data_IF_479571531240
#
_entry.id   IF_479571531240
#
_cell.length_a   1.000
_cell.length_b   1.000
_cell.length_c   1.000
_cell.angle_alpha   90.00
_cell.angle_beta   90.00
_cell.angle_gamma   90.00
#
_symmetry.space_group_name_H-M   'P 1'
#
loop_
_entity.id
_entity.type
_entity.pdbx_description
1 polymer ?
#
# COMPACT_ATOMS: atom_id res chain seq x y z
N UNK A 1 14.03 -1.57 38.90
CA UNK A 1 14.22 -0.59 38.30
C UNK A 1 14.47 -0.61 36.51
N UNK A 2 14.62 -1.80 36.30
CA UNK A 2 14.43 -2.02 34.76
C UNK A 2 13.39 -1.53 34.10
N UNK A 3 12.42 -1.47 34.71
CA UNK A 3 11.56 -0.69 33.44
C UNK A 3 11.01 0.39 33.20
N UNK A 4 11.74 1.14 34.54
CA UNK A 4 11.79 2.53 34.05
C UNK A 4 12.95 3.15 33.35
N UNK A 5 14.10 2.46 32.47
CA UNK A 5 14.90 2.93 31.77
C UNK A 5 14.38 2.38 30.13
N UNK A 6 13.60 1.26 29.83
CA UNK A 6 12.73 1.04 28.98
C UNK A 6 11.83 2.12 27.95
N UNK A 7 11.23 2.91 29.14
CA UNK A 7 10.26 3.77 28.64
C UNK A 7 10.50 4.98 28.78
N UNK A 8 11.67 5.45 29.24
CA UNK A 8 12.85 6.33 29.10
C UNK A 8 13.42 6.42 27.81
N UNK A 9 14.20 5.47 27.49
CA UNK A 9 14.90 5.28 26.31
C UNK A 9 13.57 5.68 25.19
N UNK A 10 12.52 4.98 24.80
CA UNK A 10 11.13 5.15 24.15
C UNK A 10 10.47 6.96 23.76
N UNK A 11 10.60 7.11 25.11
CA UNK A 11 10.39 8.68 25.21
C UNK A 11 11.47 9.66 24.28
N UNK A 12 12.63 9.20 24.68
CA UNK A 12 14.00 9.95 24.07
C UNK A 12 13.94 9.54 22.93
N UNK A 13 13.84 8.36 21.98
CA UNK A 13 13.57 8.18 20.67
C UNK A 13 12.46 8.72 20.09
N UNK A 14 11.48 8.89 20.41
CA UNK A 14 9.85 9.56 20.41
C UNK A 14 10.59 11.02 20.19
N UNK A 15 11.14 11.58 21.12
CA UNK A 15 11.63 12.83 20.97
C UNK A 15 12.61 13.17 20.16
N UNK A 16 13.35 12.31 20.02
CA UNK A 16 14.60 12.89 18.62
C UNK A 16 13.76 12.15 17.44
N UNK A 17 12.47 11.35 17.56
CA UNK A 17 12.31 11.17 15.74
C UNK A 17 11.54 12.87 15.86
N UNK A 18 10.80 13.13 16.58
CA UNK A 18 9.95 14.62 16.37
C UNK A 18 11.00 15.88 16.28
N UNK A 19 12.22 15.86 16.82
CA UNK A 19 13.16 16.97 16.68
C UNK A 19 13.58 16.76 14.86
N UNK A 20 13.94 15.50 14.29
CA UNK A 20 14.12 14.92 13.10
C UNK A 20 13.03 16.08 12.04
N UNK A 21 11.98 15.52 12.11
CA UNK A 21 11.03 15.61 11.24
C UNK A 21 11.03 17.38 11.62
N UNK A 22 11.06 18.02 12.59
CA UNK A 22 11.19 19.49 12.95
C UNK A 22 12.49 19.75 12.09
N UNK A 23 13.51 19.19 11.84
CA UNK A 23 14.60 19.57 10.86
C UNK A 23 14.55 19.58 9.77
N UNK A 24 13.61 18.56 9.09
CA UNK A 24 12.87 18.34 7.49
C UNK A 24 12.18 19.46 7.20
N UNK A 25 11.40 20.47 8.34
CA UNK A 25 10.26 21.09 7.85
C UNK A 25 11.38 22.41 8.26
N UNK A 26 12.25 22.44 9.00
CA UNK A 26 13.01 23.74 8.98
C UNK A 26 13.96 24.10 7.90
N UNK A 27 14.29 23.15 7.08
CA UNK A 27 15.33 23.24 6.01
C UNK A 27 14.24 23.40 4.66
N UNK A 28 12.91 23.21 5.12
CA UNK A 28 11.80 23.49 3.78
C UNK A 28 11.44 25.26 3.49
N UNK A 29 11.27 25.57 2.39
CA UNK A 29 11.78 27.02 2.11
C UNK A 29 10.00 27.64 1.48
N UNK A 30 9.01 26.51 2.02
CA UNK A 30 7.85 26.43 1.62
C UNK A 30 6.60 27.15 2.53
N UNK A 31 5.59 27.51 1.89
CA UNK A 31 4.54 28.35 2.62
C UNK A 31 4.03 26.96 3.42
N UNK A 32 3.19 27.92 4.75
CA UNK A 32 2.98 27.11 5.96
C UNK A 32 1.89 25.97 5.95
N UNK A 33 1.01 26.51 4.27
CA UNK A 33 0.46 25.55 3.94
C UNK A 33 0.91 23.92 3.45
N UNK A 34 2.07 24.37 2.55
CA UNK A 34 2.76 23.26 1.99
C UNK A 34 3.45 22.71 3.24
N UNK A 35 3.71 23.44 4.22
CA UNK A 35 4.36 22.20 5.67
C UNK A 35 3.63 22.23 6.60
N UNK A 36 2.57 22.19 6.26
CA UNK A 36 1.45 21.47 6.89
C UNK A 36 1.01 20.24 6.53
N UNK A 37 0.75 20.54 4.94
CA UNK A 37 0.89 19.36 3.93
C UNK A 37 1.71 18.28 4.12
N UNK A 38 2.90 18.44 4.00
CA UNK A 38 4.48 17.86 4.53
C UNK A 38 4.16 16.99 5.74
N UNK A 39 4.07 18.03 6.75
CA UNK A 39 3.31 17.33 7.64
C UNK A 39 2.53 16.35 8.44
N UNK A 40 1.43 16.46 7.53
CA UNK A 40 0.46 15.17 7.61
C UNK A 40 0.64 14.31 6.83
N UNK A 41 1.52 14.28 5.76
CA UNK A 41 2.37 13.18 4.94
C UNK A 41 3.01 12.47 5.80
N UNK A 42 3.92 12.77 6.49
CA UNK A 42 4.88 12.85 6.82
C UNK A 42 4.23 11.59 8.41
N UNK A 43 3.19 12.21 8.61
CA UNK A 43 2.87 11.43 9.70
C UNK A 43 1.94 10.10 8.89
N UNK A 44 0.85 9.89 7.87
CA UNK A 44 0.35 9.13 7.03
C UNK A 44 1.54 7.90 6.48
N UNK A 45 2.72 8.47 5.96
CA UNK A 45 3.87 7.42 5.68
C UNK A 45 4.19 6.59 7.37
N UNK A 46 4.18 7.43 8.21
CA UNK A 46 4.51 6.52 9.48
C UNK A 46 3.81 5.68 9.62
N UNK A 47 2.33 6.06 10.03
CA UNK A 47 1.26 5.19 9.97
C UNK A 47 1.15 4.03 9.05
N UNK A 48 1.58 4.02 7.99
CA UNK A 48 1.52 3.05 6.91
C UNK A 48 2.73 2.40 7.13
N UNK A 49 4.19 2.50 7.62
CA UNK A 49 5.51 2.48 7.73
C UNK A 49 4.92 1.23 9.09
N UNK A 50 4.33 1.64 10.26
CA UNK A 50 3.81 0.49 11.22
C UNK A 50 3.47 -0.40 11.04
N UNK A 51 1.71 -0.58 10.28
CA UNK A 51 1.47 -1.67 9.72
C UNK A 51 1.91 -2.45 9.17
N UNK A 52 2.80 -1.75 8.06
CA UNK A 52 3.72 -2.65 7.44
C UNK A 52 5.10 -3.42 8.28
N UNK A 53 5.52 -2.92 9.21
CA UNK A 53 6.54 -3.25 10.19
C UNK A 53 6.27 -4.36 11.17
N UNK A 54 4.45 -4.43 11.53
CA UNK A 54 3.76 -5.37 12.29
C UNK A 54 3.76 -6.39 11.55
N UNK A 55 3.21 -6.50 10.36
CA UNK A 55 3.52 -7.61 9.32
C UNK A 55 4.90 -8.26 9.09
N UNK A 56 5.87 -7.68 9.12
CA UNK A 56 7.43 -7.46 9.04
C UNK A 56 7.46 -8.43 10.11
N UNK A 57 7.50 -7.68 11.37
CA UNK A 57 7.99 -8.19 12.63
C UNK A 57 6.93 -9.67 12.94
N UNK A 58 6.07 -10.10 12.50
CA UNK A 58 5.49 -10.97 12.75
C UNK A 58 5.85 -12.43 11.88
N UNK A 59 7.04 -12.09 10.62
CA UNK A 59 7.32 -13.56 9.86
C UNK A 59 8.85 -13.55 10.35
N UNK A 60 9.62 -12.81 11.36
CA UNK A 60 10.66 -12.84 12.03
C UNK A 60 11.94 -12.68 11.10
N UNK A 61 11.45 -11.94 9.35
CA UNK A 61 12.94 -11.78 8.61
C UNK A 61 11.98 -10.59 7.60
N UNK A 62 13.09 -9.83 7.64
CA UNK A 62 12.20 -8.71 6.74
C UNK A 62 12.97 -7.29 5.93
N UNK A 63 14.28 -7.92 5.91
CA UNK A 63 15.26 -7.32 4.52
C UNK A 63 14.67 -7.46 3.50
N UNK A 64 14.27 -8.16 2.57
CA UNK A 64 13.45 -8.43 1.15
C UNK A 64 12.39 -7.29 1.75
N UNK A 65 11.75 -7.00 2.51
CA UNK A 65 10.60 -6.68 2.72
C UNK A 65 10.44 -4.71 3.14
N UNK A 66 11.72 -4.87 3.52
CA UNK A 66 12.32 -3.03 3.52
C UNK A 66 12.52 -2.77 2.04
N UNK A 67 13.24 -3.24 1.04
CA UNK A 67 12.87 -2.83 0.19
C UNK A 67 12.08 -2.63 -0.91
N UNK A 68 10.90 -3.67 -0.71
CA UNK A 68 9.45 -3.69 -1.58
C UNK A 68 8.46 -2.35 -0.85
N UNK A 69 9.03 -2.37 0.21
CA UNK A 69 7.98 -1.08 1.30
C UNK A 69 8.36 0.52 0.91
N UNK A 70 9.85 0.59 0.35
CA UNK A 70 10.77 1.82 0.11
C UNK A 70 10.17 1.83 -1.75
N UNK A 71 10.15 1.09 -2.23
CA UNK A 71 9.81 0.99 -4.23
C UNK A 71 8.66 1.06 -4.36
N UNK A 72 7.66 0.95 -3.09
CA UNK A 72 5.80 0.88 -3.32
C UNK A 72 5.72 2.08 -2.82
N UNK A 73 6.07 3.30 -1.97
CA UNK A 73 5.81 4.19 -1.41
C UNK A 73 6.53 5.09 -2.23
N UNK A 74 7.66 5.00 -2.75
CA UNK A 74 8.46 5.79 -3.82
C UNK A 74 7.00 5.81 -4.99
N UNK A 75 6.44 4.76 -5.10
CA UNK A 75 5.40 4.35 -6.44
C UNK A 75 4.43 5.63 -6.35
N UNK A 76 3.81 5.67 -4.93
CA UNK A 76 2.40 5.85 -5.08
C UNK A 76 2.17 7.06 -3.65
N UNK A 77 3.53 7.43 -3.49
CA UNK A 77 3.47 9.38 -2.26
C UNK A 77 4.60 9.87 -3.22
N UNK A 78 3.97 10.64 -4.17
CA UNK A 78 5.29 11.78 -4.67
C UNK A 78 6.23 12.18 -4.30
N UNK A 79 5.66 12.61 -2.44
CA UNK A 79 6.35 13.41 -1.76
C UNK A 79 7.54 12.27 -1.20
N UNK A 80 7.19 11.54 -1.29
CA UNK A 80 8.72 10.52 -0.73
C UNK A 80 9.36 9.73 -1.36
N UNK A 81 10.22 10.26 -1.03
CA UNK A 81 12.06 9.19 -1.69
C UNK A 81 11.88 8.26 -0.93
N UNK A 82 12.72 7.06 -1.58
CA UNK A 82 13.32 5.60 -1.16
C UNK A 82 14.01 5.99 -0.01
N UNK A 83 14.86 6.61 0.50
CA UNK A 83 15.97 6.96 1.14
C UNK A 83 15.12 7.37 2.63
N UNK A 84 14.13 8.32 2.77
CA UNK A 84 13.14 7.95 3.59
C UNK A 84 12.43 7.39 4.01
N UNK A 85 11.97 6.54 2.94
CA UNK A 85 10.90 5.49 3.32
C UNK A 85 11.35 4.08 4.15
N UNK A 86 12.81 3.85 3.45
CA UNK A 86 13.60 2.93 4.07
C UNK A 86 14.17 3.42 5.41
N UNK A 87 14.20 4.75 5.94
CA UNK A 87 14.48 5.37 7.10
C UNK A 87 13.33 4.87 8.11
N UNK A 88 12.15 5.64 7.78
CA UNK A 88 10.89 5.43 8.71
C UNK A 88 10.19 3.96 8.96
N UNK A 89 10.61 2.98 7.68
CA UNK A 89 10.81 2.00 8.32
C UNK A 89 11.43 0.87 9.02
N UNK A 90 12.83 1.81 9.07
CA UNK A 90 13.48 1.14 9.94
C UNK A 90 13.80 1.42 11.12
N UNK A 91 13.00 2.92 11.56
CA UNK A 91 12.44 3.48 13.04
C UNK A 91 11.42 2.60 13.41
N UNK A 92 10.53 2.28 12.93
CA UNK A 92 9.24 1.85 12.99
C UNK A 92 9.77 0.49 13.95
N UNK A 93 10.30 -0.28 12.82
CA UNK A 93 10.80 -1.79 13.11
C UNK A 93 11.45 -1.73 14.78
N UNK A 94 12.02 -0.30 14.51
CA UNK A 94 13.61 -0.38 16.34
C UNK A 94 12.36 -0.38 16.90
N UNK A 95 11.75 0.60 17.18
CA UNK A 95 10.35 1.46 17.64
C UNK A 95 9.49 -0.26 18.67
N UNK A 96 9.07 -1.07 17.56
CA UNK A 96 8.30 -2.36 17.62
C UNK A 96 9.43 -3.50 18.67
N UNK A 97 10.79 -3.58 17.95
CA UNK A 97 11.51 -4.57 18.51
C UNK A 97 12.07 -4.46 19.88
N UNK A 98 11.92 -2.92 20.66
CA UNK A 98 12.21 -2.24 21.74
C UNK A 98 10.77 -2.90 23.04
N UNK A 99 9.07 -2.93 22.16
CA UNK A 99 8.25 -3.25 22.99
C UNK A 99 8.05 -4.41 23.10
N UNK A 100 8.94 -5.82 23.27
CA UNK A 100 8.56 -6.72 23.39
C UNK A 100 7.64 -7.89 23.37
N UNK A 101 6.80 -7.52 21.80
CA UNK A 101 5.67 -8.58 21.18
C UNK A 101 5.01 -7.92 20.93
N UNK A 102 4.16 -7.37 22.01
CA UNK A 102 2.56 -6.93 22.02
C UNK A 102 2.21 -6.22 21.05
N UNK A 103 1.90 -6.69 19.66
CA UNK A 103 1.61 -5.85 18.77
C UNK A 103 0.01 -5.35 18.07
N UNK A 104 -0.56 -6.05 19.33
CA UNK A 104 -1.93 -6.44 18.91
C UNK A 104 -2.97 -4.90 19.16
N UNK A 105 -3.02 -4.74 20.38
CA UNK A 105 -3.07 -3.19 20.81
C UNK A 105 -2.40 -2.04 19.71
N UNK A 106 -1.72 -1.91 19.35
CA UNK A 106 -0.63 -1.10 18.52
C UNK A 106 -1.26 -0.86 16.95
N UNK A 107 -2.10 -2.11 16.79
CA UNK A 107 -1.99 -2.26 15.27
C UNK A 107 -3.70 -1.86 15.15
N UNK A 108 -4.68 -2.03 16.19
CA UNK A 108 -5.62 -1.60 16.17
C UNK A 108 -5.42 -0.09 16.14
N UNK A 109 -4.64 0.30 17.13
CA UNK A 109 -4.52 2.46 16.97
C UNK A 109 -4.17 3.13 15.43
N UNK A 110 -3.21 1.65 14.69
CA UNK A 110 -2.75 2.26 13.62
C UNK A 110 -3.99 2.13 12.35
N UNK A 111 -4.46 1.05 12.60
CA UNK A 111 -5.94 0.81 11.87
C UNK A 111 -6.64 1.87 11.69
N UNK A 112 -6.57 2.74 13.14
CA UNK A 112 -8.05 3.92 13.57
C UNK A 112 -7.09 4.65 12.70
N UNK A 113 -6.12 5.05 13.11
CA UNK A 113 -5.43 6.37 12.24
C UNK A 113 -5.47 6.37 11.08
N UNK A 114 -5.18 5.50 10.46
CA UNK A 114 -5.23 5.36 9.41
C UNK A 114 -6.45 5.56 8.56
N UNK A 115 -7.72 5.03 9.15
CA UNK A 115 -8.60 5.47 8.85
C UNK A 115 -9.07 7.04 8.89
N UNK A 116 -8.76 7.88 9.43
CA UNK A 116 -8.98 9.12 10.09
C UNK A 116 -8.04 9.62 8.70
N UNK A 117 -6.92 9.36 8.42
CA UNK A 117 -6.34 10.35 7.62
C UNK A 117 -5.48 9.66 6.61
N UNK A 118 -5.71 8.80 6.34
CA UNK A 118 -5.31 8.39 5.05
C UNK A 118 -7.06 8.22 3.88
N UNK A 119 -6.43 9.17 2.76
CA UNK A 119 -7.89 9.04 1.60
C UNK A 119 -8.08 7.42 1.18
N UNK A 120 -9.34 7.16 0.67
CA UNK A 120 -9.10 5.94 0.50
C UNK A 120 -8.75 5.00 -0.83
N UNK A 121 -8.09 6.15 -2.00
CA UNK A 121 -7.13 5.43 -2.29
C UNK A 121 -5.82 5.12 -1.70
N UNK A 122 -5.19 6.02 -0.87
CA UNK A 122 -3.90 5.64 0.02
C UNK A 122 -4.27 4.48 1.00
N UNK A 123 -5.63 3.91 1.09
CA UNK A 123 -6.01 2.79 1.84
C UNK A 123 -5.71 1.79 1.55
N UNK A 124 -6.85 1.92 0.06
CA UNK A 124 -6.62 0.93 -0.69
C UNK A 124 -4.64 0.04 -1.83
N UNK A 125 -3.76 1.48 -1.69
CA UNK A 125 -2.43 1.13 -1.64
C UNK A 125 -1.45 0.61 -0.76
N UNK A 126 -2.16 0.73 0.59
CA UNK A 126 -1.62 -0.13 1.65
C UNK A 126 -1.89 -1.48 1.92
N UNK A 127 -3.18 -1.27 1.88
CA UNK A 127 -3.62 -3.03 1.47
C UNK A 127 -3.11 -3.76 0.21
N UNK A 128 -2.69 -3.52 -1.11
CA UNK A 128 -1.67 -3.56 -1.80
C UNK A 128 -0.11 -4.10 -1.88
N UNK A 129 0.51 -3.07 -0.66
CA UNK A 129 1.78 -3.09 0.05
C UNK A 129 1.74 -4.18 0.63
N UNK A 130 0.49 -4.40 1.79
CA UNK A 130 0.62 -5.44 2.78
C UNK A 130 0.70 -7.43 1.98
N UNK A 131 0.20 -7.04 1.03
CA UNK A 131 0.17 -8.04 0.35
C UNK A 131 0.95 -8.34 -0.62
N UNK A 132 1.92 -7.68 -1.16
CA UNK A 132 3.53 -7.54 -1.76
C UNK A 132 4.46 -8.03 -0.76
N UNK A 133 4.40 -7.34 0.69
CA UNK A 133 4.98 -7.73 2.14
C UNK A 133 4.61 -9.56 1.77
N UNK A 134 3.90 -9.94 1.65
CA UNK A 134 3.53 -11.26 2.55
C UNK A 134 3.56 -11.95 1.71
N UNK A 135 3.50 -12.28 -0.01
CA UNK A 135 3.60 -12.65 -0.96
C UNK A 135 5.22 -13.32 -1.08
N UNK A 136 6.32 -11.95 -0.54
CA UNK A 136 8.01 -12.47 -0.77
C UNK A 136 8.27 -14.14 -0.41
N UNK A 137 7.98 -14.30 0.85
CA UNK A 137 8.43 -15.99 1.14
C UNK A 137 6.94 -16.85 1.04
N UNK A 138 6.13 -16.58 0.97
CA UNK A 138 4.73 -16.94 0.68
C UNK A 138 4.29 -16.77 2.08
N UNK A 139 2.95 -16.85 2.40
CA UNK A 139 1.93 -16.19 3.05
C UNK A 139 1.82 -17.08 3.53
N UNK A 140 2.19 -17.18 5.53
CA UNK A 140 1.84 -18.12 6.18
C UNK A 140 0.23 -17.59 7.02
N UNK A 141 -0.03 -19.17 7.33
CA UNK A 141 -1.36 -19.02 8.14
C UNK A 141 -1.72 -17.88 9.17
N UNK A 142 -0.26 -17.78 9.23
CA UNK A 142 0.04 -17.05 10.73
C UNK A 142 -0.27 -15.46 9.98
N UNK A 143 0.19 -15.10 8.71
CA UNK A 143 -0.11 -13.44 8.13
C UNK A 143 -1.43 -13.59 7.76
N UNK A 144 -2.11 -14.64 6.80
CA UNK A 144 -3.15 -14.66 6.76
C UNK A 144 -4.44 -13.84 7.67
N UNK A 145 -4.18 -14.68 9.28
CA UNK A 145 -4.99 -14.42 9.79
C UNK A 145 -4.76 -12.28 10.31
N UNK A 146 -3.76 -12.25 10.46
CA UNK A 146 -2.98 -10.56 10.29
C UNK A 146 -3.32 -10.04 9.19
N UNK A 147 -3.43 -10.56 8.15
CA UNK A 147 -3.87 -9.42 7.27
C UNK A 147 -5.41 -9.35 6.71
N UNK A 148 -6.15 -10.57 7.27
CA UNK A 148 -7.72 -10.46 7.70
C UNK A 148 -8.23 -9.64 8.03
N UNK A 149 -7.58 -9.20 9.72
CA UNK A 149 -8.03 -8.66 11.18
C UNK A 149 -7.38 -6.73 10.14
N UNK A 150 -6.32 -6.50 9.61
CA UNK A 150 -6.07 -5.54 9.05
C UNK A 150 -7.59 -4.93 8.39
N UNK A 151 -7.35 -6.00 7.38
CA UNK A 151 -8.50 -5.72 6.37
C UNK A 151 -10.45 -5.20 7.26
N UNK A 152 -10.28 -6.25 7.97
CA UNK A 152 -11.49 -6.38 8.66
C UNK A 152 -11.60 -4.92 9.76
N UNK A 153 -10.43 -4.41 9.92
CA UNK A 153 -10.40 -2.64 10.56
C UNK A 153 -10.14 -1.53 9.61
N UNK A 154 -9.20 -1.62 8.08
CA UNK A 154 -9.68 -0.84 7.78
C UNK A 154 -10.90 -0.27 6.70
N UNK A 155 -11.46 0.92 6.73
CA UNK A 155 -12.46 0.89 6.31
C UNK A 155 -12.47 1.12 4.41
N UNK A 156 -12.61 -0.07 3.66
CA UNK A 156 -12.46 -0.01 1.86
C UNK A 156 -14.04 -0.58 2.05
N UNK A 157 -14.45 -0.48 0.97
CA UNK A 157 -15.13 -0.93 0.37
C UNK A 157 -15.70 -2.26 0.05
N UNK A 158 -16.78 -3.45 0.13
CA UNK A 158 -16.17 -4.78 -0.10
C UNK A 158 -15.98 -5.15 -1.31
N UNK A 159 -16.48 -4.50 -2.60
CA UNK A 159 -15.99 -4.54 -3.68
C UNK A 159 -14.77 -4.85 -3.98
N UNK A 160 -13.69 -3.82 -3.32
CA UNK A 160 -12.25 -3.39 -3.59
C UNK A 160 -11.64 -4.00 -2.46
N UNK A 161 -12.17 -4.71 -1.27
CA UNK A 161 -11.91 -5.61 -0.41
C UNK A 161 -11.79 -6.94 -0.95
N UNK A 162 -12.79 -7.64 -1.92
CA UNK A 162 -13.01 -8.87 -2.18
C UNK A 162 -12.15 -9.12 -3.83
N UNK A 163 -11.93 -7.72 -4.34
CA UNK A 163 -10.68 -7.55 -5.55
C UNK A 163 -8.77 -7.93 -4.61
N UNK A 164 -9.24 -6.95 -3.41
CA UNK A 164 -7.60 -7.40 -3.07
C UNK A 164 -7.44 -8.83 -2.64
N UNK A 165 -8.46 -9.29 -1.75
CA UNK A 165 -8.41 -10.55 -1.72
C UNK A 165 -7.90 -11.84 -2.64
N UNK A 166 -9.31 -11.18 -4.10
CA UNK A 166 -8.63 -11.79 -5.48
C UNK A 166 -7.19 -12.18 -5.93
N UNK A 167 -6.71 -10.66 -5.44
CA UNK A 167 -5.16 -10.37 -5.86
C UNK A 167 -4.61 -11.33 -4.75
N UNK A 168 -4.64 -11.28 -3.65
CA UNK A 168 -3.67 -12.46 -2.82
C UNK A 168 -4.22 -13.49 -2.61
N UNK A 169 -5.08 -13.81 -3.56
CA UNK A 169 -5.89 -15.72 -3.78
C UNK A 169 -4.82 -15.94 -4.53
N UNK A 170 -4.59 -15.24 -6.12
CA UNK A 170 -3.05 -15.42 -7.03
C UNK A 170 -2.04 -15.86 -6.63
N UNK A 171 -1.93 -14.96 -5.65
CA UNK A 171 -0.16 -15.49 -4.83
C UNK A 171 -0.22 -16.88 -4.53
N UNK A 172 -1.66 -17.38 -3.55
CA UNK A 172 -1.46 -18.30 -2.97
C UNK A 172 -1.76 -19.44 -4.16
N UNK A 173 -2.26 -18.88 -5.09
CA UNK A 173 -2.53 -20.51 -6.20
C UNK A 173 -1.75 -21.15 -7.07
N UNK A 174 -0.19 -20.12 -6.60
CA UNK A 174 0.75 -20.60 -7.98
C UNK A 174 1.57 -21.64 -7.26
N UNK A 175 1.42 -21.60 -5.81
CA UNK A 175 2.26 -22.36 -4.83
C UNK A 175 1.56 -23.35 -4.33
N UNK A 176 0.50 -23.83 -3.93
CA UNK A 176 -0.54 -24.98 -3.83
C UNK A 176 -0.95 -25.58 -4.83
N UNK A 177 -0.48 -27.02 -5.58
CA UNK A 177 -0.95 -27.95 -6.12
C UNK A 177 -1.83 -28.70 -5.20
N UNK A 178 -3.32 -28.47 -5.04
CA UNK A 178 -4.35 -28.95 -4.06
C UNK A 178 -4.89 -28.59 -3.22
N UNK A 179 -5.65 -27.48 -3.52
CA UNK A 179 -6.85 -28.37 -2.52
C UNK A 179 -7.63 -26.94 -2.92
N UNK A 180 -9.01 -26.99 -3.77
CA UNK A 180 -10.58 -26.22 -3.87
C UNK A 180 -10.57 -24.88 -3.99
N UNK A 181 -10.47 -24.28 -4.97
CA UNK A 181 -11.69 -23.08 -4.91
C UNK A 181 -12.39 -23.20 -6.37
N UNK A 182 -13.11 -23.28 -6.11
CA UNK A 182 -14.43 -23.51 -7.33
C UNK A 182 -14.34 -23.20 -8.92
N UNK A 183 -15.22 -23.87 -9.47
CA UNK A 183 -15.22 -24.02 -10.89
C UNK A 183 -15.54 -22.08 -11.36
N UNK A 184 -14.59 -21.79 -12.26
CA UNK A 184 -15.03 -20.72 -12.95
C UNK A 184 -13.81 -20.77 -14.04
N UNK A 185 -14.00 -20.22 -15.54
CA UNK A 185 -13.60 -20.33 -16.32
C UNK A 185 -12.24 -19.73 -15.92
N UNK A 186 -11.13 -20.84 -16.53
CA UNK A 186 -9.71 -19.94 -16.38
C UNK A 186 -9.42 -19.25 -17.31
N UNK A 187 -9.30 -17.74 -16.79
CA UNK A 187 -8.74 -16.59 -17.50
C UNK A 187 -6.86 -16.81 -17.35
N UNK A 188 -6.36 -16.47 -18.61
CA UNK A 188 -4.84 -16.56 -18.77
C UNK A 188 -4.24 -15.11 -17.95
N UNK A 189 -3.25 -15.18 -16.98
CA UNK A 189 -2.61 -14.33 -16.44
C UNK A 189 -2.62 -12.99 -16.80
N UNK A 190 -2.32 -13.02 -17.71
CA UNK A 190 -2.50 -11.12 -18.69
C UNK A 190 -3.72 -10.96 -18.71
N UNK A 191 -5.10 -11.73 -19.05
CA UNK A 191 -5.93 -10.82 -19.36
C UNK A 191 -6.97 -11.00 -17.64
N UNK A 192 -6.55 -11.48 -16.70
CA UNK A 192 -6.38 -11.39 -15.17
C UNK A 192 -5.72 -9.77 -14.96
N UNK A 193 -4.41 -9.46 -15.12
CA UNK A 193 -4.31 -8.39 -14.91
C UNK A 193 -4.50 -7.07 -15.76
N UNK A 194 -4.88 -7.56 -16.93
CA UNK A 194 -5.71 -6.19 -17.26
C UNK A 194 -6.84 -5.84 -16.61
N UNK A 195 -7.82 -6.50 -16.18
CA UNK A 195 -8.97 -6.60 -15.68
C UNK A 195 -9.19 -5.72 -14.35
N UNK A 196 -7.72 -6.35 -13.85
CA UNK A 196 -7.19 -5.74 -12.37
C UNK A 196 -6.85 -4.45 -12.86
N UNK A 197 -6.40 -3.62 -13.88
CA UNK A 197 -5.61 -2.27 -14.39
C UNK A 197 -7.06 -1.51 -14.53
N UNK A 198 -8.18 -2.07 -14.74
CA UNK A 198 -9.31 -1.46 -14.29
C UNK A 198 -10.15 -1.76 -13.58
N UNK A 199 -9.52 -2.23 -12.27
CA UNK A 199 -10.55 -1.98 -11.34
C UNK A 199 -11.66 -3.49 -11.02
N UNK A 200 -11.67 -4.19 -12.30
CA UNK A 200 -12.69 -5.32 -12.63
C UNK A 200 -12.16 -6.66 -12.14
N UNK A 201 -13.22 -7.55 -11.96
CA UNK A 201 -13.21 -8.92 -11.89
C UNK A 201 -13.17 -9.89 -13.03
N UNK A 202 -12.44 -10.61 -13.20
CA UNK A 202 -12.04 -11.27 -14.49
C UNK A 202 -13.59 -11.83 -14.73
N UNK A 203 -14.07 -11.70 -16.19
CA UNK A 203 -15.35 -12.34 -16.76
C UNK A 203 -16.47 -11.04 -16.47
N UNK A 204 -16.07 -10.09 -15.90
CA UNK A 204 -16.91 -8.78 -16.06
C UNK A 204 -17.54 -8.15 -17.75
N UNK A 205 -18.41 -8.02 -17.70
CA UNK A 205 -19.08 -7.31 -18.68
C UNK A 205 -18.50 -6.54 -19.60
N UNK A 206 -18.48 -6.51 -21.06
CA UNK A 206 -17.60 -5.58 -21.91
C UNK A 206 -18.45 -4.31 -21.91
N UNK A 207 -19.32 -4.01 -21.27
CA UNK A 207 -20.10 -2.99 -21.21
C UNK A 207 -19.60 -2.55 -19.79
N UNK A 208 -19.27 -3.57 -18.89
CA UNK A 208 -18.76 -3.09 -17.42
C UNK A 208 -17.18 -2.49 -17.94
N UNK A 209 -16.39 -3.10 -18.80
CA UNK A 209 -15.33 -3.01 -19.12
C UNK A 209 -14.73 -1.54 -19.89
N UNK A 210 -15.59 -1.25 -20.63
CA UNK A 210 -15.70 -0.06 -21.39
C UNK A 210 -16.06 1.21 -20.60
N UNK A 211 -16.70 1.06 -19.65
CA UNK A 211 -17.10 2.14 -18.61
C UNK A 211 -16.11 2.58 -18.08
N UNK A 212 -15.32 1.45 -16.93
CA UNK A 212 -14.17 1.57 -16.43
C UNK A 212 -13.33 2.03 -16.74
N UNK A 213 -13.07 1.59 -17.95
CA UNK A 213 -11.76 2.10 -19.04
C UNK A 213 -12.01 3.98 -19.59
N UNK A 214 -13.69 3.75 -19.90
CA UNK A 214 -13.59 5.50 -20.05
C UNK A 214 -13.33 6.46 -19.03
N UNK A 215 -13.95 6.03 -17.57
CA UNK A 215 -13.65 6.64 -16.57
C UNK A 215 -12.30 7.15 -16.07
N UNK A 216 -11.77 5.93 -16.45
CA UNK A 216 -9.71 5.88 -15.48
C UNK A 216 -9.33 6.79 -16.88
N UNK A 217 -9.12 6.39 -18.47
CA UNK A 217 -8.84 7.46 -19.04
C UNK A 217 -9.14 9.01 -18.92
N UNK A 218 -10.42 9.33 -18.83
CA UNK A 218 -10.91 10.77 -18.45
C UNK A 218 -10.41 11.18 -17.16
N UNK A 219 -9.37 10.45 -16.10
CA UNK A 219 -9.38 10.96 -14.86
C UNK A 219 -7.39 10.98 -15.20
N UNK A 220 -6.80 10.45 -16.39
CA UNK A 220 -5.85 10.42 -16.38
C UNK A 220 -5.30 10.96 -17.81
N UNK A 221 -6.63 11.64 -18.77
CA UNK A 221 -5.98 12.29 -19.86
C UNK A 221 -5.27 13.70 -19.83
N UNK A 222 -4.08 13.53 -20.87
CA UNK A 222 -2.80 14.64 -20.84
C UNK A 222 -3.33 15.84 -20.65
N UNK A 223 -4.72 16.00 -21.07
CA UNK A 223 -5.22 17.19 -21.74
C UNK A 223 -5.78 17.71 -20.00
N UNK A 224 -5.62 17.31 -19.10
CA UNK A 224 -6.02 17.24 -17.41
C UNK A 224 -4.90 17.80 -16.87
N UNK A 225 -3.73 17.73 -17.13
CA UNK A 225 -2.36 17.67 -16.66
C UNK A 225 -1.87 19.17 -17.16
N UNK A 226 -2.10 19.19 -18.40
CA UNK A 226 -1.18 20.62 -18.92
C UNK A 226 -0.69 21.44 -18.17
N UNK A 227 -1.19 22.49 -17.30
CA UNK A 227 -0.81 23.06 -16.17
C UNK A 227 0.34 22.11 -14.90
N UNK A 228 0.39 21.08 -15.25
CA UNK A 228 0.71 20.37 -13.95
C UNK A 228 2.04 20.28 -14.16
N UNK A 229 3.01 19.91 -13.31
CA UNK A 229 4.58 19.86 -13.09
C UNK A 229 4.54 18.44 -14.24
N UNK A 230 5.95 18.48 -14.66
CA UNK A 230 6.83 17.46 -16.00
C UNK A 230 6.62 15.88 -15.64
N UNK A 231 6.52 15.56 -14.43
CA UNK A 231 6.74 14.51 -13.67
C UNK A 231 4.98 14.10 -13.91
N UNK A 232 3.98 14.46 -12.81
CA UNK A 232 2.90 14.50 -13.34
C UNK A 232 2.13 14.24 -14.65
N UNK A 233 2.73 14.79 -15.74
CA UNK A 233 2.45 14.72 -17.01
C UNK A 233 3.15 12.98 -17.45
N UNK A 234 4.25 12.80 -17.46
CA UNK A 234 4.85 11.51 -17.65
C UNK A 234 4.21 9.94 -16.77
N UNK A 235 3.70 10.72 -15.61
CA UNK A 235 2.91 9.75 -14.93
C UNK A 235 1.50 9.42 -15.36
N UNK A 236 1.15 10.36 -15.85
CA UNK A 236 -0.27 10.33 -16.37
C UNK A 236 -0.28 9.61 -17.73
N UNK A 237 0.69 10.23 -18.84
CA UNK A 237 1.00 9.36 -19.71
C UNK A 237 1.11 7.96 -19.71
N UNK A 238 1.76 7.75 -19.15
CA UNK A 238 2.37 6.18 -18.57
C UNK A 238 1.06 4.99 -17.87
N UNK A 239 0.20 5.60 -17.29
CA UNK A 239 -1.11 5.69 -16.84
C UNK A 239 -1.94 5.18 -18.14
N UNK A 240 -2.06 6.31 -18.51
CA UNK A 240 -2.91 6.22 -19.83
C UNK A 240 -2.54 5.01 -20.65
N UNK A 241 -1.32 4.77 -20.64
CA UNK A 241 -0.85 3.70 -21.65
C UNK A 241 -0.69 2.25 -20.93
N UNK A 242 -0.81 2.39 -19.65
CA UNK A 242 -1.39 0.61 -19.30
C UNK A 242 -2.83 0.59 -19.27
N UNK A 243 -3.87 1.65 -18.77
CA UNK A 243 -5.07 1.68 -19.21
C UNK A 243 -5.39 1.17 -21.14
N UNK A 244 -4.68 1.68 -21.92
CA UNK A 244 -4.95 1.19 -23.51
C UNK A 244 -4.62 -0.08 -22.94
N UNK A 245 -3.51 -1.08 -23.08
CA UNK A 245 -2.80 -1.98 -23.20
C UNK A 245 -3.92 -2.79 -22.07
N UNK A 246 -4.24 -2.41 -20.99
CA UNK A 246 -5.27 -3.85 -20.34
C UNK A 246 -6.49 -3.89 -21.57
N UNK A 247 -7.24 -2.84 -22.09
CA UNK A 247 -8.74 -2.67 -22.64
C UNK A 247 -8.28 -3.83 -23.72
N UNK A 248 -7.42 -3.54 -24.79
CA UNK A 248 -6.98 -4.64 -25.57
C UNK A 248 -6.75 -5.89 -25.63
N UNK A 249 -6.12 -6.06 -24.12
CA UNK A 249 -6.00 -7.45 -23.92
C UNK A 249 -7.29 -8.18 -23.58
N UNK A 250 -7.80 -7.78 -22.73
CA UNK A 250 -9.50 -7.86 -22.67
C UNK A 250 -10.41 -7.65 -23.76
N UNK A 251 -10.42 -7.12 -25.03
CA UNK A 251 -10.98 -7.09 -25.81
C UNK A 251 -10.56 -8.55 -27.00
N UNK A 252 -9.83 -9.25 -27.10
CA UNK A 252 -8.20 -9.87 -27.75
C UNK A 252 -8.65 -11.19 -27.21
N UNK A 253 -9.42 -11.26 -25.94
CA UNK A 253 -9.37 -12.69 -24.80
C UNK A 253 -10.57 -12.74 -25.59
N UNK A 254 -12.24 -11.84 -25.34
CA UNK A 254 -13.57 -11.95 -25.59
C UNK A 254 -13.94 -12.40 -27.32
N UNK A 255 -13.31 -11.70 -27.93
CA UNK A 255 -13.21 -12.16 -29.59
C UNK A 255 -12.96 -13.78 -29.64
#
# INVERSE_FOLDING_TARGET
MSILVGVMGILLLWMYIEAEEVDKLSYYEGTQAEKEDLSDCAKNVRAVARISAILMMYNGGYERAKKIFAEHLARYYVEVDADYAEKVIFDELSVLNASNGNWLPELKRCCLEVNRTLTYEKKRCLLELLFEIAALDGISSKERDLLSRIMGHIRIKEADRAYIEGVFARYYVENLQGSRASSGTRYPQRVIDAYAKLGLRPGADLEEVKRAYRRLVFENHPDRFVNASESTRVAAEERTRELNRAMETIEKFAS
#
